data_IF_492991382765
#
_entry.id   IF_492991382765
#
_cell.length_a   1.000
_cell.length_b   1.000
_cell.length_c   1.000
_cell.angle_alpha   90.00
_cell.angle_beta   90.00
_cell.angle_gamma   90.00
#
_symmetry.space_group_name_H-M   'P 1'
#
loop_
_entity.id
_entity.type
_entity.pdbx_description
1 polymer ?
#
# COMPACT_ATOMS: atom_id res chain seq x y z
N UNK A 1 -12.19 -38.82 -76.21
CA UNK A 1 -12.24 -38.33 -74.66
C UNK A 1 -11.04 -37.91 -74.37
N UNK A 2 -11.33 -36.22 -74.15
CA UNK A 2 -10.44 -35.29 -73.62
C UNK A 2 -10.59 -34.78 -72.30
N UNK A 3 -9.56 -35.28 -71.63
CA UNK A 3 -9.69 -35.05 -70.19
C UNK A 3 -9.28 -33.73 -69.68
N UNK A 4 -9.87 -32.38 -69.99
CA UNK A 4 -9.32 -30.87 -68.87
C UNK A 4 -8.99 -31.25 -67.97
N UNK A 5 -7.99 -31.15 -67.85
CA UNK A 5 -7.03 -30.98 -66.50
C UNK A 5 -7.21 -29.64 -66.37
N UNK A 6 -7.93 -29.25 -64.95
CA UNK A 6 -8.15 -28.39 -64.26
C UNK A 6 -7.17 -27.94 -63.29
N UNK A 7 -6.15 -26.98 -63.77
CA UNK A 7 -4.91 -26.38 -63.34
C UNK A 7 -5.32 -25.53 -62.06
N UNK A 8 -5.38 -25.82 -60.85
CA UNK A 8 -5.80 -25.11 -60.18
C UNK A 8 -4.31 -24.28 -59.51
N UNK A 9 -4.70 -23.05 -59.98
CA UNK A 9 -3.42 -22.11 -59.43
C UNK A 9 -3.47 -21.46 -58.09
N UNK A 10 -2.18 -22.05 -57.26
CA UNK A 10 -1.89 -22.09 -55.99
C UNK A 10 -1.74 -20.39 -56.36
N UNK A 11 -2.59 -19.52 -54.96
CA UNK A 11 -1.99 -17.96 -54.79
C UNK A 11 -0.49 -17.47 -54.67
N UNK A 12 -0.30 -16.89 -55.63
CA UNK A 12 1.52 -16.41 -55.37
C UNK A 12 1.54 -15.97 -53.79
N UNK A 13 2.62 -16.39 -52.75
CA UNK A 13 2.77 -15.96 -51.65
C UNK A 13 2.56 -14.85 -51.26
N UNK A 14 3.75 -14.03 -52.28
CA UNK A 14 3.52 -12.29 -52.38
C UNK A 14 2.43 -11.83 -51.67
N UNK A 15 1.53 -12.22 -52.62
CA UNK A 15 -0.37 -11.74 -52.22
C UNK A 15 -0.73 -11.68 -51.01
N UNK A 16 -0.74 -13.23 -50.60
CA UNK A 16 -1.17 -13.51 -49.09
C UNK A 16 -0.47 -13.11 -48.13
N UNK A 17 0.88 -12.57 -48.41
CA UNK A 17 1.51 -11.81 -47.06
C UNK A 17 1.66 -10.45 -47.36
N UNK A 18 1.21 -9.39 -48.49
CA UNK A 18 0.31 -8.57 -48.32
C UNK A 18 -1.18 -8.54 -47.82
N UNK A 19 -1.74 -9.37 -47.83
CA UNK A 19 -2.87 -9.38 -47.17
C UNK A 19 -2.93 -9.56 -45.85
N UNK A 20 -2.11 -10.23 -45.43
CA UNK A 20 -1.92 -10.69 -43.87
C UNK A 20 -1.18 -9.52 -43.29
N UNK A 21 -0.05 -8.78 -43.82
CA UNK A 21 0.51 -7.68 -43.20
C UNK A 21 -0.67 -6.26 -43.46
N UNK A 22 -1.57 -6.23 -44.00
CA UNK A 22 -2.70 -5.75 -44.15
C UNK A 22 -3.50 -5.46 -43.03
N UNK A 23 -3.80 -6.89 -42.75
CA UNK A 23 -4.49 -7.60 -41.78
C UNK A 23 -4.37 -6.85 -39.90
N UNK A 24 -2.85 -6.90 -40.11
CA UNK A 24 -1.76 -6.71 -38.97
C UNK A 24 -2.49 -5.48 -39.00
N UNK A 25 -1.94 -4.53 -39.67
CA UNK A 25 -1.92 -3.01 -39.40
C UNK A 25 -3.02 -2.72 -39.16
N UNK A 26 -4.34 -3.45 -40.21
CA UNK A 26 -6.04 -2.65 -39.22
C UNK A 26 -5.72 -3.60 -37.72
N UNK A 27 -5.69 -4.32 -37.68
CA UNK A 27 -5.95 -5.05 -35.89
C UNK A 27 -4.86 -4.08 -35.23
N UNK A 28 -3.56 -4.03 -35.33
CA UNK A 28 -2.76 -3.27 -34.62
C UNK A 28 -3.62 -1.58 -34.14
N UNK A 29 -4.01 -1.17 -35.52
CA UNK A 29 -4.38 0.27 -35.55
C UNK A 29 -5.61 0.33 -34.86
N UNK A 30 -6.49 -0.53 -34.67
CA UNK A 30 -7.48 -0.88 -33.68
C UNK A 30 -7.35 -0.52 -32.30
N UNK A 31 -6.45 -1.77 -31.87
CA UNK A 31 -5.96 -1.47 -30.76
C UNK A 31 -5.17 -0.53 -30.09
N UNK A 32 -4.89 -0.24 -31.00
CA UNK A 32 -3.77 1.72 -30.86
C UNK A 32 -5.54 2.57 -30.64
N UNK A 33 -6.03 2.78 -31.40
CA UNK A 33 -7.31 3.41 -31.31
C UNK A 33 -8.30 2.97 -29.73
N UNK A 34 -8.52 1.95 -29.46
CA UNK A 34 -9.31 1.26 -28.29
C UNK A 34 -8.32 2.00 -26.62
N UNK A 35 -6.99 1.31 -27.26
CA UNK A 35 -5.70 2.28 -26.28
C UNK A 35 -5.91 3.86 -25.90
N UNK A 36 -6.26 4.64 -26.65
CA UNK A 36 -5.86 6.03 -26.65
C UNK A 36 -7.43 6.33 -25.89
N UNK A 37 -8.33 5.67 -26.54
CA UNK A 37 -10.06 6.19 -25.83
C UNK A 37 -10.43 5.50 -24.93
N UNK A 38 -9.81 4.68 -24.49
CA UNK A 38 -9.66 4.18 -23.36
C UNK A 38 -8.66 5.16 -22.07
N UNK A 39 -7.30 5.55 -22.38
CA UNK A 39 -7.12 6.36 -21.59
C UNK A 39 -7.35 7.85 -21.91
N UNK A 40 -8.26 8.36 -22.60
CA UNK A 40 -8.66 9.41 -22.75
C UNK A 40 -9.92 9.56 -21.53
N UNK A 41 -10.73 8.39 -21.69
CA UNK A 41 -12.16 7.85 -20.97
C UNK A 41 -11.45 8.17 -19.04
N UNK A 42 -9.95 7.49 -19.00
CA UNK A 42 -10.28 6.87 -17.51
C UNK A 42 -8.99 8.60 -16.98
N UNK A 43 -8.68 9.26 -18.05
CA UNK A 43 -7.49 10.27 -17.63
C UNK A 43 -8.18 11.82 -17.45
N UNK A 44 -9.44 11.99 -18.81
CA UNK A 44 -9.56 13.23 -18.67
C UNK A 44 -10.69 13.64 -17.45
N UNK A 45 -10.99 12.81 -16.69
CA UNK A 45 -12.14 13.07 -14.84
C UNK A 45 -10.97 13.96 -14.11
N UNK A 46 -9.80 13.26 -14.04
CA UNK A 46 -8.72 13.50 -13.22
C UNK A 46 -7.45 14.17 -13.97
N UNK A 47 -7.10 14.83 -14.36
CA UNK A 47 -6.66 16.04 -15.42
C UNK A 47 -6.05 16.86 -14.72
N UNK A 48 -6.79 17.46 -13.91
CA UNK A 48 -6.73 18.52 -13.06
C UNK A 48 -5.93 18.33 -11.91
N UNK A 49 -6.07 17.02 -11.46
CA UNK A 49 -5.14 16.38 -10.00
C UNK A 49 -3.89 15.65 -10.65
N UNK A 50 -3.65 15.45 -11.73
CA UNK A 50 -2.51 14.98 -12.79
C UNK A 50 -1.36 16.49 -12.66
N UNK A 51 -2.22 17.62 -13.43
CA UNK A 51 -1.79 18.56 -13.73
C UNK A 51 -1.22 19.43 -12.50
N UNK A 52 -1.61 19.45 -11.57
CA UNK A 52 -1.21 19.80 -9.70
C UNK A 52 -0.17 18.74 -9.39
N UNK A 53 -0.29 17.62 -10.24
CA UNK A 53 0.94 16.70 -9.34
C UNK A 53 2.17 16.70 -9.75
N UNK A 54 3.23 16.44 -8.82
CA UNK A 54 4.69 16.55 -9.52
C UNK A 54 4.92 14.92 -9.44
N UNK A 55 5.58 14.36 -10.17
CA UNK A 55 6.27 12.62 -9.78
C UNK A 55 7.53 12.89 -8.41
N UNK A 56 7.73 12.31 -7.45
CA UNK A 56 8.28 12.56 -6.57
C UNK A 56 9.59 11.50 -7.48
N UNK A 57 9.03 10.08 -7.57
CA UNK A 57 10.00 8.42 -7.45
C UNK A 57 8.73 7.24 -7.90
N UNK A 58 9.26 6.45 -8.04
CA UNK A 58 8.55 4.89 -8.57
C UNK A 58 8.63 4.33 -7.43
N UNK A 59 7.92 4.12 -6.44
CA UNK A 59 7.36 3.19 -5.75
C UNK A 59 8.54 1.83 -5.41
N UNK A 60 9.27 1.44 -5.16
CA UNK A 60 9.79 0.03 -4.85
C UNK A 60 9.23 -0.45 -4.85
N UNK A 61 9.19 -2.24 -5.05
CA UNK A 61 8.96 -3.54 -4.67
C UNK A 61 7.56 -4.02 -5.57
N UNK A 62 6.99 -3.31 -6.56
CA UNK A 62 5.83 -3.47 -6.90
C UNK A 62 6.25 -4.61 -8.17
N UNK A 63 7.47 -4.91 -8.50
CA UNK A 63 7.95 -6.33 -9.71
C UNK A 63 7.96 -7.22 -8.60
N UNK A 64 8.19 -7.07 -7.17
CA UNK A 64 8.42 -8.13 -6.58
C UNK A 64 7.26 -8.48 -5.81
N UNK A 65 6.27 -8.53 -5.95
CA UNK A 65 4.63 -8.65 -5.57
C UNK A 65 4.72 -8.60 -3.73
N UNK A 66 5.05 -7.03 -3.87
CA UNK A 66 4.97 -5.95 -2.39
C UNK A 66 3.70 -5.54 -2.47
N UNK A 67 2.76 -5.38 -1.62
CA UNK A 67 1.48 -4.84 -2.25
C UNK A 67 1.69 -3.71 -0.28
N UNK A 68 1.67 -2.37 -1.17
CA UNK A 68 1.93 -1.03 -0.22
C UNK A 68 0.64 -0.74 0.31
N UNK A 69 1.61 -0.59 1.50
CA UNK A 69 0.01 -0.19 2.48
C UNK A 69 0.56 1.11 3.28
N UNK A 70 1.49 1.21 3.66
CA UNK A 70 1.56 2.53 4.51
C UNK A 70 2.97 4.00 4.22
N UNK A 71 2.85 5.01 3.64
CA UNK A 71 3.89 5.87 3.89
C UNK A 71 3.66 6.94 4.69
N UNK A 72 5.44 7.34 4.95
CA UNK A 72 5.54 8.35 6.10
C UNK A 72 6.57 8.89 5.28
N UNK A 73 6.95 10.14 5.96
CA UNK A 73 7.88 10.82 5.72
C UNK A 73 9.24 11.45 6.82
N UNK A 74 9.77 10.96 6.80
CA UNK A 74 11.00 11.55 7.53
C UNK A 74 11.97 12.59 7.61
N UNK A 75 11.43 13.62 8.08
CA UNK A 75 11.85 14.88 7.56
C UNK A 75 12.90 14.96 8.38
N UNK A 76 13.59 14.39 8.93
CA UNK A 76 15.11 14.26 9.92
C UNK A 76 16.12 14.01 8.89
N UNK A 77 16.17 12.54 8.43
CA UNK A 77 16.69 11.82 7.72
C UNK A 77 17.22 11.85 5.67
N UNK A 78 15.41 12.85 5.33
CA UNK A 78 15.09 13.04 4.18
C UNK A 78 14.87 11.42 4.07
N UNK A 79 14.23 11.14 3.93
CA UNK A 79 13.90 9.67 3.59
C UNK A 79 12.26 9.55 3.98
N UNK A 80 11.54 8.91 2.61
CA UNK A 80 10.46 8.26 2.77
C UNK A 80 10.09 6.64 3.46
N UNK A 81 9.39 6.60 4.49
CA UNK A 81 8.99 4.96 4.61
C UNK A 81 8.00 4.61 4.06
N UNK A 82 7.86 3.10 3.52
CA UNK A 82 7.04 2.68 2.95
C UNK A 82 6.92 1.60 3.20
N UNK A 83 5.81 0.64 3.59
CA UNK A 83 5.61 -0.32 4.39
C UNK A 83 4.21 -1.27 3.18
N UNK A 84 4.94 -2.56 3.48
CA UNK A 84 3.54 -2.92 2.51
C UNK A 84 4.04 -4.48 2.93
N UNK A 85 3.00 -5.74 2.83
CA UNK A 85 2.95 -7.21 2.62
C UNK A 85 3.16 -7.83 1.60
N UNK A 86 3.63 -9.32 2.10
CA UNK A 86 4.21 -9.89 0.47
C UNK A 86 3.03 -10.90 0.83
N UNK A 87 2.49 -12.20 -0.22
CA UNK A 87 1.64 -13.49 -0.30
C UNK A 87 2.82 -14.34 -0.06
N UNK A 88 1.67 -15.49 0.18
CA UNK A 88 2.48 -16.71 0.21
C UNK A 88 3.62 -16.87 1.76
N UNK A 89 3.09 -16.45 3.22
CA UNK A 89 3.86 -16.48 4.15
C UNK A 89 4.75 -15.59 4.24
N UNK A 90 5.04 -14.91 3.47
CA UNK A 90 6.90 -13.90 3.36
C UNK A 90 6.43 -12.78 4.24
N UNK A 91 7.95 -12.42 5.19
CA UNK A 91 7.64 -11.25 6.02
C UNK A 91 7.51 -9.77 5.18
N UNK A 92 6.57 -9.38 5.64
CA UNK A 92 6.06 -7.69 5.11
C UNK A 92 7.30 -6.91 5.63
N UNK A 93 7.48 -5.99 4.60
CA UNK A 93 8.45 -5.35 4.65
C UNK A 93 8.38 -3.97 5.22
N UNK A 94 9.53 -3.60 5.10
CA UNK A 94 9.87 -2.06 5.19
C UNK A 94 10.71 -1.19 4.36
N UNK A 95 10.43 -0.60 3.45
CA UNK A 95 10.88 -0.06 2.41
C UNK A 95 11.72 1.14 2.53
N UNK A 96 13.08 1.82 2.63
CA UNK A 96 13.62 3.36 2.73
C UNK A 96 13.94 3.71 1.23
N UNK A 97 13.44 5.22 1.23
CA UNK A 97 13.76 5.65 -0.21
C UNK A 97 14.46 6.69 0.13
N UNK A 98 15.48 7.43 -0.48
CA UNK A 98 15.56 8.99 -0.34
C UNK A 98 15.02 10.10 -1.21
N UNK A 99 14.71 10.92 -0.39
CA UNK A 99 13.78 12.14 -1.15
C UNK A 99 14.28 12.35 -2.17
N UNK A 100 15.59 12.94 -2.33
CA UNK A 100 16.19 13.67 -3.50
C UNK A 100 16.47 12.26 -4.74
N UNK A 101 16.68 11.53 -4.51
CA UNK A 101 17.20 10.73 -5.61
C UNK A 101 15.93 10.13 -6.00
N UNK A 102 14.81 9.82 -5.41
CA UNK A 102 13.54 8.53 -5.41
C UNK A 102 14.00 7.05 -5.59
N UNK A 103 15.59 6.95 -4.93
CA UNK A 103 16.43 5.21 -4.88
C UNK A 103 15.95 4.81 -3.53
N UNK A 104 15.51 3.59 -3.47
CA UNK A 104 15.83 2.86 -2.61
C UNK A 104 16.84 2.76 -2.08
N UNK A 105 17.13 3.01 -0.33
CA UNK A 105 18.22 2.87 0.37
C UNK A 105 18.67 1.56 1.20
N UNK A 106 17.35 1.36 1.69
CA UNK A 106 17.53 0.18 2.11
C UNK A 106 15.67 -0.47 2.37
N UNK A 107 15.89 -1.84 2.46
CA UNK A 107 14.62 -3.06 2.36
C UNK A 107 14.75 -3.93 3.39
N UNK A 108 14.23 -3.60 4.69
CA UNK A 108 14.06 -4.13 5.66
C UNK A 108 12.94 -5.20 5.96
N UNK A 109 13.36 -6.62 6.31
CA UNK A 109 12.13 -7.40 6.80
C UNK A 109 11.77 -7.29 8.03
N UNK A 110 10.74 -6.94 8.13
CA UNK A 110 9.74 -6.80 9.94
C UNK A 110 9.55 -7.99 10.49
N UNK A 111 9.84 -7.88 11.57
CA UNK A 111 9.86 -9.12 12.64
C UNK A 111 8.96 -8.75 13.84
N UNK A 112 8.14 -9.61 14.76
CA UNK A 112 7.67 -9.27 15.56
C UNK A 112 8.40 -9.35 16.92
N UNK A 113 8.15 -8.88 17.97
CA UNK A 113 9.33 -8.97 19.32
C UNK A 113 9.91 -9.84 19.48
N UNK A 114 9.29 -11.26 19.07
CA UNK A 114 9.99 -12.81 19.41
C UNK A 114 11.58 -13.28 18.37
N UNK A 115 11.31 -12.08 17.59
CA UNK A 115 12.16 -12.13 16.32
C UNK A 115 11.52 -12.67 15.29
N UNK A 116 10.53 -13.62 15.24
CA UNK A 116 9.75 -14.20 14.17
C UNK A 116 9.56 -13.38 12.95
N UNK A 117 9.21 -14.01 11.37
CA UNK A 117 9.14 -12.70 10.55
C UNK A 117 7.59 -12.71 10.70
N UNK A 118 7.25 -11.30 10.76
CA UNK A 118 5.87 -10.85 10.96
C UNK A 118 5.39 -10.84 9.44
N UNK A 119 4.30 -12.01 9.10
CA UNK A 119 3.60 -11.79 7.96
C UNK A 119 2.13 -11.15 7.74
N UNK A 120 1.79 -10.53 8.43
CA UNK A 120 0.43 -9.93 8.69
C UNK A 120 0.39 -8.63 8.23
N UNK A 121 -0.95 -8.20 7.63
CA UNK A 121 -1.10 -6.89 6.55
C UNK A 121 -0.13 -5.71 7.85
N UNK A 122 0.59 -5.32 7.51
CA UNK A 122 0.90 -4.06 7.93
C UNK A 122 0.71 -2.56 7.33
N UNK A 123 -0.34 -1.84 8.15
CA UNK A 123 -0.70 -0.63 7.32
C UNK A 123 -0.15 0.42 7.20
N UNK A 124 -0.54 1.66 7.94
CA UNK A 124 0.15 3.05 7.77
C UNK A 124 1.03 3.13 8.88
N UNK A 125 2.26 3.45 8.17
CA UNK A 125 3.23 3.63 8.73
C UNK A 125 3.49 5.40 9.66
N UNK A 126 4.02 5.61 10.76
CA UNK A 126 4.31 6.93 11.19
C UNK A 126 5.72 6.77 12.24
N UNK A 127 6.70 8.00 12.27
CA UNK A 127 7.49 8.08 13.15
C UNK A 127 7.23 9.34 14.26
N UNK A 128 7.44 9.09 15.83
CA UNK A 128 7.67 9.79 16.52
C UNK A 128 8.82 9.62 17.82
N UNK A 129 9.74 10.47 17.47
CA UNK A 129 10.80 10.10 18.77
C UNK A 129 11.58 9.20 18.01
N UNK A 130 12.20 8.33 18.89
CA UNK A 130 12.91 6.92 18.29
C UNK A 130 11.80 5.96 17.89
N UNK A 131 10.97 5.79 17.87
CA UNK A 131 9.44 5.15 17.08
C UNK A 131 9.05 5.19 16.22
N UNK A 132 9.20 3.95 15.26
CA UNK A 132 8.45 4.00 14.61
C UNK A 132 6.92 3.37 14.49
N UNK A 133 5.76 3.35 14.15
CA UNK A 133 4.66 2.72 14.17
C UNK A 133 4.02 2.50 12.89
N UNK A 134 4.26 1.48 13.46
CA UNK A 134 3.26 0.64 11.97
C UNK A 134 1.75 0.13 12.46
N UNK A 135 0.62 0.14 11.75
CA UNK A 135 -0.68 -0.30 11.66
C UNK A 135 -0.70 -1.71 12.02
N UNK A 136 -1.17 -2.70 12.78
CA UNK A 136 -1.68 -3.90 12.35
C UNK A 136 -2.86 -3.91 12.90
N UNK A 137 -3.82 -5.80 12.36
CA UNK A 137 -5.26 -5.51 12.69
C UNK A 137 -5.35 -5.48 14.43
N UNK A 138 -4.26 -6.08 15.17
CA UNK A 138 -4.10 -6.40 16.52
C UNK A 138 -3.97 -4.99 17.35
N UNK A 139 -3.70 -3.96 16.58
CA UNK A 139 -2.99 -2.75 17.28
C UNK A 139 -1.89 -1.85 16.15
N UNK A 140 -1.01 -1.35 17.51
CA UNK A 140 0.37 -1.10 16.74
C UNK A 140 1.08 -1.41 17.00
N UNK A 141 2.23 -1.76 16.33
CA UNK A 141 3.88 -2.22 16.01
C UNK A 141 4.59 -1.41 15.79
N UNK A 142 5.04 -1.28 17.60
CA UNK A 142 6.24 -0.54 17.33
C UNK A 142 7.46 -0.99 17.43
N UNK A 143 8.58 -0.25 16.51
CA UNK A 143 9.82 0.01 15.75
C UNK A 143 10.77 0.60 16.80
N UNK A 144 12.05 0.35 16.62
CA UNK A 144 13.08 1.45 17.35
C UNK A 144 13.90 2.08 15.78
N UNK A 145 13.99 3.32 16.07
CA UNK A 145 13.87 3.91 14.74
C UNK A 145 15.46 3.99 14.53
N UNK A 146 16.49 4.17 15.42
CA UNK A 146 18.06 4.02 15.28
C UNK A 146 18.06 2.79 14.97
N UNK A 147 17.34 1.52 15.55
CA UNK A 147 17.70 0.04 14.87
C UNK A 147 17.85 0.24 13.26
N UNK A 148 16.20 0.68 12.84
CA UNK A 148 16.21 0.70 11.48
C UNK A 148 17.28 1.76 10.78
N UNK A 149 17.94 2.81 11.04
CA UNK A 149 18.44 3.50 10.74
C UNK A 149 19.93 2.95 10.65
N UNK A 150 20.43 1.85 11.48
CA UNK A 150 21.42 1.12 11.93
C UNK A 150 21.60 -0.08 10.99
N UNK A 151 20.64 -0.37 10.43
CA UNK A 151 20.29 -1.37 9.77
C UNK A 151 20.66 -1.99 8.61
N UNK A 152 21.70 -2.61 8.04
CA UNK A 152 21.97 -2.96 6.41
C UNK A 152 20.55 -3.11 5.68
N UNK A 153 20.62 -2.69 4.73
CA UNK A 153 19.87 -3.36 3.45
C UNK A 153 19.55 -4.64 3.00
N UNK A 154 18.41 -5.25 3.36
CA UNK A 154 18.12 -6.99 3.30
C UNK A 154 18.17 -7.43 5.18
N UNK A 155 18.09 -6.22 5.76
CA UNK A 155 18.20 -7.11 7.20
C UNK A 155 16.92 -7.74 8.05
N UNK A 156 16.70 -8.14 8.56
CA UNK A 156 15.65 -7.90 9.83
C UNK A 156 15.72 -7.22 10.88
N UNK A 157 14.54 -6.38 11.12
CA UNK A 157 14.36 -5.65 12.02
C UNK A 157 13.47 -5.68 13.27
N UNK A 158 13.35 -6.39 14.22
CA UNK A 158 12.45 -6.96 15.45
C UNK A 158 11.41 -5.88 15.74
N UNK A 159 10.32 -6.07 15.95
CA UNK A 159 9.21 -4.93 16.77
C UNK A 159 9.74 -4.83 18.53
N UNK A 160 9.85 -3.90 18.98
CA UNK A 160 9.70 -3.52 20.34
C UNK A 160 8.72 -4.61 21.06
N UNK A 161 7.91 -4.08 20.17
CA UNK A 161 6.26 -4.65 20.97
C UNK A 161 4.98 -4.57 19.98
N UNK A 162 3.68 -4.84 20.24
CA UNK A 162 2.02 -4.62 20.06
C UNK A 162 1.71 -3.68 21.14
N UNK A 163 1.69 -2.67 20.76
CA UNK A 163 0.79 -1.98 21.75
C UNK A 163 -0.84 -2.62 21.13
N UNK A 164 -1.64 -3.00 22.09
CA UNK A 164 -3.44 -4.20 22.04
C UNK A 164 -4.25 -3.31 21.83
N UNK A 165 -5.05 -3.11 20.83
CA UNK A 165 -6.16 -2.48 21.06
C UNK A 165 -7.47 -3.50 20.74
N UNK A 166 -7.02 -4.63 21.40
CA UNK A 166 -8.22 -5.35 21.49
C UNK A 166 -7.92 -6.13 23.09
N UNK A 167 -9.96 -5.79 23.82
CA UNK A 167 -9.97 -5.59 24.75
C UNK A 167 -10.67 -7.67 25.04
N UNK A 168 -11.33 -7.91 26.45
CA UNK A 168 -12.25 -8.84 26.49
C UNK A 168 -13.59 -8.50 25.74
N UNK A 169 -13.89 -7.21 25.34
CA UNK A 169 -15.63 -7.24 24.91
C UNK A 169 -15.32 -6.52 23.57
N UNK A 170 -13.98 -6.23 23.00
CA UNK A 170 -13.95 -5.42 21.93
C UNK A 170 -12.82 -5.07 21.54
N UNK A 171 -12.67 -5.11 20.04
CA UNK A 171 -11.23 -4.88 19.40
C UNK A 171 -11.27 -3.91 18.34
N UNK A 172 -10.70 -2.68 18.16
CA UNK A 172 -10.12 -2.10 17.21
C UNK A 172 -9.24 -2.49 15.95
N UNK A 173 -9.31 -3.00 14.94
CA UNK A 173 -8.63 -3.09 14.37
C UNK A 173 -7.85 -1.90 13.35
N UNK A 174 -6.56 -1.79 13.70
CA UNK A 174 -5.83 -0.29 13.00
C UNK A 174 -5.65 -0.46 11.92
N UNK A 175 -6.14 0.27 10.98
CA UNK A 175 -5.61 -0.10 9.21
C UNK A 175 -4.55 1.36 9.05
N UNK A 176 -4.90 2.61 9.55
CA UNK A 176 -4.01 3.91 9.37
C UNK A 176 -3.45 4.08 11.03
N UNK A 177 -2.65 4.95 10.69
CA UNK A 177 -2.10 6.03 12.30
C UNK A 177 -1.49 7.33 11.65
N UNK A 178 -1.01 8.21 12.38
CA UNK A 178 -0.40 9.04 12.70
C UNK A 178 0.12 9.75 13.47
N UNK A 179 1.26 10.33 13.21
CA UNK A 179 1.85 10.95 14.81
C UNK A 179 2.14 12.27 14.62
N UNK A 180 1.39 12.93 15.67
CA UNK A 180 1.42 14.69 15.20
C UNK A 180 1.37 15.02 17.06
N UNK A 181 1.93 16.05 17.12
CA UNK A 181 2.15 17.07 18.69
C UNK A 181 1.86 16.47 20.00
N UNK A 182 2.52 15.02 20.03
CA UNK A 182 2.56 14.42 21.29
C UNK A 182 1.60 13.32 20.91
N UNK A 183 0.73 12.67 19.69
CA UNK A 183 -0.70 12.05 19.99
C UNK A 183 -0.53 11.26 18.47
N UNK A 184 -0.78 9.79 18.87
CA UNK A 184 -0.93 9.12 18.07
C UNK A 184 -2.43 8.71 17.52
N UNK A 185 -2.94 9.21 16.80
CA UNK A 185 -4.17 9.06 15.56
C UNK A 185 -3.95 7.16 15.05
N UNK A 186 -5.41 6.88 15.36
CA UNK A 186 -5.34 5.69 14.71
C UNK A 186 -6.70 4.85 14.63
N UNK A 187 -6.70 4.81 13.02
CA UNK A 187 -8.20 4.73 12.86
C UNK A 187 -8.79 3.09 11.85
N UNK A 188 -9.69 2.85 12.16
CA UNK A 188 -9.90 1.64 11.42
C UNK A 188 -10.27 1.48 10.11
N UNK A 189 -10.40 0.55 9.52
CA UNK A 189 -11.14 0.52 7.70
C UNK A 189 -12.40 -0.61 7.80
N UNK A 190 -13.38 -0.20 7.07
CA UNK A 190 -14.49 -0.66 7.23
C UNK A 190 -15.28 -1.21 6.05
N UNK A 191 -15.35 -2.38 5.57
CA UNK A 191 -16.05 -2.76 4.12
C UNK A 191 -16.54 -3.78 4.53
N UNK A 192 -18.29 -3.83 4.50
CA UNK A 192 -18.85 -4.82 4.58
C UNK A 192 -19.08 -5.43 2.86
N UNK A 193 -19.01 -6.94 3.08
CA UNK A 193 -19.12 -7.85 4.24
C UNK A 193 -17.21 -8.16 4.89
N UNK A 194 -16.49 -7.83 4.28
CA UNK A 194 -15.04 -8.60 4.23
C UNK A 194 -14.38 -8.07 5.76
N UNK A 195 -14.21 -6.65 5.83
CA UNK A 195 -13.83 -6.06 6.79
C UNK A 195 -15.30 -5.37 8.12
N UNK A 196 -15.81 -6.49 8.81
CA UNK A 196 -16.75 -5.59 9.31
C UNK A 196 -15.84 -4.86 10.94
N UNK A 197 -16.50 -3.96 11.09
CA UNK A 197 -16.10 -3.14 12.28
C UNK A 197 -16.93 -3.65 13.61
N UNK A 198 -17.02 -3.51 15.14
CA UNK A 198 -17.86 -3.73 16.06
C UNK A 198 -18.81 -2.84 16.12
N UNK A 199 -19.90 -3.24 16.61
CA UNK A 199 -21.23 -2.35 16.71
C UNK A 199 -21.46 -1.54 17.34
N UNK A 200 -20.05 -1.65 18.65
CA UNK A 200 -19.75 0.23 19.32
C UNK A 200 -19.06 0.73 18.79
N UNK A 201 -18.49 0.54 17.95
CA UNK A 201 -17.37 1.46 16.47
C UNK A 201 -18.79 2.12 15.72
N UNK A 202 -19.92 1.69 15.40
CA UNK A 202 -20.82 2.40 14.74
C UNK A 202 -21.44 3.37 14.88
N UNK A 203 -20.68 4.34 14.88
CA UNK A 203 -21.61 5.80 15.55
C UNK A 203 -22.51 6.44 14.70
N UNK A 204 -23.66 7.65 14.89
CA UNK A 204 -23.65 8.10 14.32
C UNK A 204 -23.65 9.78 14.13
N UNK A 205 -23.31 10.40 13.69
CA UNK A 205 -22.76 11.69 13.12
C UNK A 205 -23.59 12.69 13.57
N UNK A 206 -23.45 14.13 14.08
CA UNK A 206 -24.28 15.09 14.26
C UNK A 206 -25.51 15.30 13.26
N UNK A 207 -25.13 15.36 11.84
CA UNK A 207 -25.56 15.11 10.73
C UNK A 207 -26.34 14.18 10.39
N UNK A 208 -26.62 13.08 11.54
CA UNK A 208 -27.70 11.94 11.33
C UNK A 208 -26.90 10.94 10.26
N UNK A 209 -25.69 10.98 9.37
CA UNK A 209 -25.41 9.65 9.21
C UNK A 209 -24.42 8.47 10.09
N UNK A 210 -24.27 7.69 9.64
CA UNK A 210 -23.87 6.35 10.26
C UNK A 210 -22.48 6.25 10.15
N UNK A 211 -21.95 6.54 10.59
CA UNK A 211 -20.14 6.33 10.35
C UNK A 211 -19.68 4.73 10.90
N UNK A 212 -19.38 3.83 9.92
CA UNK A 212 -18.93 2.74 10.83
C UNK A 212 -17.86 2.11 11.64
N UNK A 213 -16.69 3.25 11.39
CA UNK A 213 -15.25 3.15 11.80
C UNK A 213 -15.00 4.24 12.69
N UNK A 214 -13.97 3.87 13.51
CA UNK A 214 -13.47 4.65 14.50
C UNK A 214 -12.38 5.38 14.35
N UNK A 215 -11.70 6.33 14.88
CA UNK A 215 -10.40 7.26 14.90
C UNK A 215 -10.32 7.21 15.91
N UNK A 216 -9.49 6.85 16.96
CA UNK A 216 -9.26 7.62 18.22
C UNK A 216 -7.59 7.54 18.58
N UNK A 217 -7.37 8.17 19.46
CA UNK A 217 -6.39 9.45 19.70
C UNK A 217 -5.67 9.31 21.08
N UNK A 218 -4.28 8.53 21.09
CA UNK A 218 -3.62 7.78 21.79
C UNK A 218 -2.77 8.91 22.01
N UNK A 219 -2.43 8.94 23.60
CA UNK A 219 -1.37 10.07 23.99
C UNK A 219 0.24 9.38 23.62
N UNK A 220 0.96 10.36 23.49
CA UNK A 220 2.37 9.82 23.42
C UNK A 220 3.08 10.11 24.03
N UNK A 221 4.20 9.38 24.91
CA UNK A 221 5.09 9.86 25.98
C UNK A 221 6.17 8.96 25.98
N UNK A 222 7.40 9.20 25.92
CA UNK A 222 8.65 8.86 26.08
C UNK A 222 8.89 7.65 27.09
N UNK A 223 7.76 8.14 28.46
CA UNK A 223 7.80 6.99 29.67
C UNK A 223 7.16 6.20 29.66
N UNK A 224 6.64 6.08 28.56
CA UNK A 224 5.32 4.75 28.73
C UNK A 224 6.23 4.18 27.84
N UNK A 225 5.48 2.94 28.04
CA UNK A 225 6.03 1.22 26.79
C UNK A 225 5.81 1.25 25.84
N UNK A 226 6.39 1.20 24.87
CA UNK A 226 6.38 1.48 23.37
C UNK A 226 5.91 2.63 23.25
N UNK A 227 6.43 3.64 23.75
CA UNK A 227 6.45 5.20 23.67
C UNK A 227 4.44 5.70 23.83
N UNK A 228 3.71 4.96 23.66
CA UNK A 228 2.24 4.88 23.53
C UNK A 228 1.57 5.12 25.35
N UNK A 229 1.14 5.74 25.74
CA UNK A 229 0.39 6.20 26.87
C UNK A 229 -0.92 5.57 27.24
N UNK A 230 -1.17 4.29 27.55
CA UNK A 230 -2.31 3.33 27.78
C UNK A 230 -4.11 4.12 27.04
N UNK A 231 -4.52 4.89 27.81
CA UNK A 231 -5.59 5.37 27.51
C UNK A 231 -6.19 6.44 26.31
N UNK A 232 -7.45 5.98 25.78
CA UNK A 232 -8.06 6.47 24.56
C UNK A 232 -8.52 7.55 24.91
N UNK A 233 -7.49 8.89 24.34
CA UNK A 233 -8.24 10.43 24.90
C UNK A 233 -9.27 10.35 24.18
N UNK A 234 -10.05 10.52 23.41
CA UNK A 234 -11.50 10.33 22.55
C UNK A 234 -11.28 9.66 21.05
N UNK A 235 -12.77 9.19 20.80
CA UNK A 235 -12.41 8.51 19.78
C UNK A 235 -13.80 9.54 18.95
N UNK A 236 -13.67 9.31 17.42
CA UNK A 236 -14.50 9.64 16.23
C UNK A 236 -15.03 9.03 15.39
N UNK A 237 -16.15 9.32 15.03
CA UNK A 237 -16.83 8.11 14.16
C UNK A 237 -16.80 9.25 12.95
#
# INVERSE_FOLDING_TARGET
MSEISQQTRSPKPHRALKITLRVLVCIISVLLLVFIAARCIFMLPVRDYYAASVRAFTIPGISDGMIHQGLAYDSENGEFLITGYRSGGKASLLSIVNEKTGSQTKRLSLCDADGAPFTGHVGGVTLYGNYVYIADSRGVLAYSRSEINSAENGASVNALGLFSTRTDKDSMGVAFLHAQDGLLYIGEFYRDPNYPTSDSHKLTSPSGELNPALLAVLPLSSDAPLGISGDILCAYS
#
